data_IF_221809064163
#
_entry.id   IF_221809064163
#
_cell.length_a   1.000
_cell.length_b   1.000
_cell.length_c   1.000
_cell.angle_alpha   90.00
_cell.angle_beta   90.00
_cell.angle_gamma   90.00
#
_symmetry.space_group_name_H-M   'P 1'
#
loop_
_entity.id
_entity.type
_entity.pdbx_description
1 polymer ?
#
# COMPACT_ATOMS: atom_id res chain seq x y z
N UNK A 1 14.16 1.68 19.73
CA UNK A 1 15.70 2.19 20.66
C UNK A 1 16.40 0.59 20.59
N UNK A 2 16.03 -0.45 21.42
CA UNK A 2 16.73 -1.56 21.56
C UNK A 2 16.94 -2.29 20.67
N UNK A 3 15.57 -2.27 19.69
CA UNK A 3 15.91 -3.08 18.45
C UNK A 3 16.61 -3.13 17.15
N UNK A 4 16.60 -1.40 17.54
CA UNK A 4 16.82 -0.17 16.32
C UNK A 4 19.01 -0.48 16.35
N UNK A 5 19.35 -1.12 17.60
CA UNK A 5 20.97 -1.13 17.74
C UNK A 5 21.27 -2.27 17.39
N UNK A 6 20.37 -3.74 17.00
CA UNK A 6 20.56 -5.01 16.98
C UNK A 6 20.50 -5.00 15.25
N UNK A 7 19.96 -3.39 14.35
CA UNK A 7 19.87 -3.49 13.55
C UNK A 7 20.98 -3.58 12.04
N UNK A 8 21.58 -4.99 11.94
CA UNK A 8 23.03 -4.92 11.25
C UNK A 8 22.66 -4.15 9.46
N UNK A 9 21.69 -4.53 8.76
CA UNK A 9 21.00 -4.03 7.87
C UNK A 9 19.32 -4.25 7.46
N UNK A 10 18.71 -4.06 6.40
CA UNK A 10 17.50 -4.39 5.70
C UNK A 10 17.67 -4.91 4.26
N UNK A 11 16.68 -6.10 4.08
CA UNK A 11 16.53 -6.18 2.65
C UNK A 11 15.37 -5.43 2.44
N UNK A 12 15.23 -5.00 1.32
CA UNK A 12 13.75 -4.62 0.26
C UNK A 12 12.97 -5.93 -0.10
N UNK A 13 11.78 -6.68 0.49
CA UNK A 13 10.81 -7.50 0.48
C UNK A 13 9.57 -6.38 -0.36
N UNK A 14 8.96 -6.81 -1.10
CA UNK A 14 7.54 -6.34 -2.00
C UNK A 14 7.02 -7.66 -1.68
N UNK A 15 5.70 -7.42 -1.06
CA UNK A 15 4.68 -8.28 -0.80
C UNK A 15 3.44 -8.26 -2.34
N UNK A 16 3.35 -8.94 -3.16
CA UNK A 16 1.75 -8.42 -3.99
C UNK A 16 1.47 -10.13 -3.69
N UNK A 17 -0.27 -9.53 -3.06
CA UNK A 17 -0.95 -10.30 -2.91
C UNK A 17 -2.17 -9.26 -3.30
N UNK A 18 -2.65 -9.71 -4.16
CA UNK A 18 -4.03 -9.28 -5.06
C UNK A 18 -4.81 -10.73 -4.80
N UNK A 19 -6.16 -9.97 -4.28
CA UNK A 19 -7.39 -11.11 -4.28
C UNK A 19 -7.33 -12.13 -5.72
N UNK A 20 -6.77 -11.82 -6.48
CA UNK A 20 -6.74 -12.59 -7.76
C UNK A 20 -5.54 -12.86 -8.14
N UNK A 21 -5.28 -14.06 -8.75
CA UNK A 21 -3.44 -14.70 -8.79
C UNK A 21 -3.12 -13.99 -10.20
N UNK A 22 -3.95 -13.80 -11.02
CA UNK A 22 -3.57 -13.82 -12.53
C UNK A 22 -3.00 -11.87 -12.20
N UNK A 23 -3.93 -11.45 -11.78
CA UNK A 23 -3.61 -10.23 -11.67
C UNK A 23 -2.78 -9.88 -10.89
N UNK A 24 -2.07 -10.31 -9.29
CA UNK A 24 -0.74 -10.53 -8.63
C UNK A 24 0.45 -10.92 -10.12
N UNK A 25 0.17 -11.61 -11.00
CA UNK A 25 1.04 -11.81 -12.10
C UNK A 25 1.54 -10.70 -12.35
N UNK A 26 0.14 -10.01 -13.53
CA UNK A 26 0.58 -8.45 -13.80
C UNK A 26 0.61 -7.85 -13.08
N UNK A 27 0.89 -7.52 -11.57
CA UNK A 27 1.84 -6.31 -10.92
C UNK A 27 2.53 -7.01 -10.66
N UNK A 28 3.05 -7.77 -9.96
CA UNK A 28 4.29 -8.41 -10.20
C UNK A 28 5.74 -8.51 -11.54
N UNK A 29 4.75 -8.68 -12.56
CA UNK A 29 5.49 -8.71 -13.54
C UNK A 29 5.61 -6.81 -14.00
N UNK A 30 4.86 -6.06 -13.96
CA UNK A 30 4.98 -4.61 -14.13
C UNK A 30 6.15 -3.99 -12.73
N UNK A 31 6.33 -4.39 -11.67
CA UNK A 31 7.04 -4.03 -10.45
C UNK A 31 8.23 -4.57 -11.22
N UNK A 32 8.67 -5.78 -11.81
CA UNK A 32 10.20 -6.36 -11.92
C UNK A 32 10.83 -5.54 -13.14
N UNK A 33 9.33 -5.40 -13.65
CA UNK A 33 9.64 -4.22 -15.32
C UNK A 33 10.47 -2.82 -14.99
N UNK A 34 9.57 -2.10 -13.61
CA UNK A 34 10.28 -0.96 -13.05
C UNK A 34 11.26 -0.76 -12.40
N UNK A 35 11.71 -2.31 -11.62
CA UNK A 35 12.99 -2.55 -10.93
C UNK A 35 14.11 -2.23 -11.62
N UNK A 36 13.87 -3.10 -13.04
CA UNK A 36 14.92 -3.23 -14.12
C UNK A 36 15.56 -1.91 -14.64
N UNK A 37 14.26 -1.05 -15.06
CA UNK A 37 14.54 -0.03 -15.35
C UNK A 37 14.94 1.13 -14.48
N UNK A 38 15.01 1.03 -13.08
CA UNK A 38 15.83 1.72 -11.97
C UNK A 38 17.31 1.23 -11.74
N UNK A 39 17.93 -0.01 -12.76
CA UNK A 39 19.22 -0.68 -12.67
C UNK A 39 19.12 -1.41 -12.03
N UNK A 40 18.15 -2.03 -11.45
CA UNK A 40 18.15 -3.51 -10.68
C UNK A 40 17.60 -4.70 -11.46
N UNK A 41 19.02 -5.32 -12.04
CA UNK A 41 19.11 -6.46 -12.86
C UNK A 41 18.90 -7.94 -11.69
N UNK A 42 19.87 -7.66 -10.30
CA UNK A 42 19.63 -8.78 -9.67
C UNK A 42 18.84 -9.22 -8.35
N UNK A 43 17.08 -9.52 -8.98
CA UNK A 43 16.31 -9.46 -7.74
C UNK A 43 15.54 -10.91 -7.65
N UNK A 44 15.28 -11.36 -6.38
CA UNK A 44 14.76 -12.66 -6.84
C UNK A 44 13.31 -12.54 -6.06
N UNK A 45 12.77 -13.61 -6.69
CA UNK A 45 11.38 -13.41 -7.00
C UNK A 45 11.07 -14.88 -6.73
N UNK A 46 9.79 -15.38 -5.35
CA UNK A 46 9.05 -16.39 -5.50
C UNK A 46 7.91 -16.36 -5.04
N UNK A 47 7.29 -17.28 -5.66
CA UNK A 47 5.59 -17.62 -5.44
C UNK A 47 5.49 -17.42 -3.25
N UNK A 48 4.12 -16.76 -3.32
CA UNK A 48 4.09 -16.83 -2.13
C UNK A 48 3.23 -18.08 -1.71
N UNK A 49 2.75 -18.85 -2.10
CA UNK A 49 2.48 -20.37 -2.06
C UNK A 49 1.12 -20.23 -2.28
N UNK A 50 0.61 -19.10 -1.92
CA UNK A 50 -1.48 -18.53 -2.91
C UNK A 50 -1.36 -17.98 -3.87
N UNK A 51 -1.92 -17.00 -3.66
CA UNK A 51 -2.30 -15.88 -4.64
C UNK A 51 -0.97 -14.75 -5.05
N UNK A 52 -0.24 -14.45 -4.66
CA UNK A 52 0.78 -13.69 -4.91
C UNK A 52 2.13 -13.76 -4.90
N UNK A 53 3.07 -13.31 -4.83
CA UNK A 53 4.56 -13.41 -5.05
C UNK A 53 5.16 -12.17 -4.15
N UNK A 54 6.21 -12.78 -3.53
CA UNK A 54 7.70 -12.01 -2.82
C UNK A 54 8.72 -11.56 -3.70
N UNK A 55 9.12 -10.31 -3.86
CA UNK A 55 9.98 -10.24 -4.41
C UNK A 55 10.63 -9.02 -3.68
N UNK A 56 12.23 -9.79 -3.77
CA UNK A 56 13.70 -9.60 -2.66
C UNK A 56 14.38 -8.90 -3.57
N UNK A 57 15.34 -7.77 -2.86
CA UNK A 57 15.84 -7.05 -3.12
C UNK A 57 16.97 -6.95 -1.85
N UNK A 58 18.81 -7.75 -1.89
CA UNK A 58 19.27 -7.88 -0.49
C UNK A 58 19.95 -6.31 -0.06
N UNK A 59 19.79 -6.02 0.85
CA UNK A 59 20.62 -4.88 1.54
C UNK A 59 22.05 -4.87 0.54
N UNK A 60 22.64 -5.77 0.20
CA UNK A 60 23.87 -5.49 -0.31
C UNK A 60 24.07 -4.79 -1.66
N UNK A 61 22.79 -4.50 -2.12
CA UNK A 61 22.37 -4.00 -3.64
C UNK A 61 22.44 -2.17 -3.03
N UNK A 62 21.64 -2.12 -1.81
CA UNK A 62 21.70 -0.31 -1.66
C UNK A 62 23.44 0.24 -1.19
N UNK A 63 23.30 1.56 -1.10
CA UNK A 63 24.39 1.90 -0.62
C UNK A 63 24.51 1.98 0.42
N UNK A 64 25.65 1.40 1.37
CA UNK A 64 25.97 2.03 2.79
C UNK A 64 25.72 3.18 3.28
N UNK A 65 26.10 4.39 2.50
CA UNK A 65 25.87 5.23 3.37
C UNK A 65 25.21 6.22 2.20
N UNK A 66 24.35 7.52 2.45
CA UNK A 66 23.83 8.54 1.70
C UNK A 66 23.96 9.77 2.56
N UNK A 67 24.91 11.24 1.77
CA UNK A 67 25.33 11.76 2.51
C UNK A 67 25.64 12.07 4.02
N UNK A 68 25.25 12.06 4.75
CA UNK A 68 25.70 11.97 6.34
C UNK A 68 25.12 10.66 6.83
N UNK A 69 23.89 10.08 6.18
CA UNK A 69 22.86 8.77 6.64
C UNK A 69 23.01 7.26 7.06
N UNK A 70 23.87 6.56 8.10
CA UNK A 70 23.89 5.32 6.96
C UNK A 70 22.67 4.63 6.72
N UNK A 71 22.68 3.93 5.71
CA UNK A 71 21.11 2.96 4.93
C UNK A 71 20.57 2.03 6.07
N UNK A 72 21.41 1.75 6.86
CA UNK A 72 20.73 1.02 8.00
C UNK A 72 19.78 1.64 9.06
N UNK A 73 20.21 2.75 9.35
CA UNK A 73 19.40 3.53 10.11
C UNK A 73 18.23 4.45 9.50
N UNK A 74 17.93 4.25 8.55
CA UNK A 74 16.78 4.95 7.57
C UNK A 74 15.47 3.85 7.02
N UNK A 75 15.50 3.29 7.95
CA UNK A 75 14.41 2.18 7.98
C UNK A 75 13.23 2.47 8.99
N UNK A 76 12.29 2.23 8.84
CA UNK A 76 11.48 2.27 7.80
C UNK A 76 10.95 3.18 6.49
N UNK A 77 11.77 4.36 6.89
CA UNK A 77 11.24 5.28 6.10
C UNK A 77 11.48 5.13 4.33
N UNK A 78 12.95 4.89 4.45
CA UNK A 78 12.88 4.61 2.95
C UNK A 78 12.47 3.25 2.35
N UNK A 79 12.72 2.08 2.86
CA UNK A 79 11.86 0.98 1.88
C UNK A 79 10.47 1.39 2.17
N UNK A 80 9.66 1.92 2.78
CA UNK A 80 8.17 2.73 2.29
C UNK A 80 8.54 3.65 1.30
N UNK A 81 8.90 4.71 1.16
CA UNK A 81 8.86 5.26 0.34
C UNK A 81 9.20 5.23 -1.02
N UNK A 82 10.21 3.86 -1.36
CA UNK A 82 10.29 2.99 -2.41
C UNK A 82 9.18 1.94 -2.97
N UNK A 83 8.13 1.35 -1.70
CA UNK A 83 7.18 0.92 -2.07
C UNK A 83 6.25 2.21 -3.21
N UNK A 84 5.94 3.36 -2.10
CA UNK A 84 5.10 4.44 -2.56
C UNK A 84 5.63 4.68 -4.44
N UNK A 85 6.99 5.16 -4.13
CA UNK A 85 7.43 5.30 -5.98
C UNK A 85 7.05 4.44 -6.66
N UNK A 86 7.69 2.60 -6.30
CA UNK A 86 6.75 2.17 -7.24
C UNK A 86 5.49 1.90 -7.88
N UNK A 87 4.85 2.15 -6.95
CA UNK A 87 3.21 1.77 -6.95
C UNK A 87 3.04 3.31 -7.91
N UNK A 88 3.37 4.23 -7.43
CA UNK A 88 2.69 5.75 -8.73
C UNK A 88 3.93 5.13 -10.03
N UNK A 89 5.24 4.73 -9.95
CA UNK A 89 5.40 4.87 -11.26
C UNK A 89 5.31 3.46 -12.18
N UNK A 90 4.50 2.88 -11.66
CA UNK A 90 3.95 1.60 -12.68
C UNK A 90 2.73 1.41 -13.09
N UNK A 91 2.24 2.91 -12.20
CA UNK A 91 0.81 3.15 -12.57
C UNK A 91 0.74 4.91 -12.37
N UNK A 92 0.38 5.85 -13.06
CA UNK A 92 0.23 7.21 -12.99
C UNK A 92 -0.16 7.71 -14.15
N UNK A 93 -0.36 8.71 -14.04
CA UNK A 93 -1.03 9.64 -15.34
C UNK A 93 -0.22 9.82 -16.55
N UNK A 94 1.33 10.01 -16.15
CA UNK A 94 2.13 9.92 -17.25
C UNK A 94 2.20 8.52 -17.95
N UNK A 95 1.83 7.49 -17.33
CA UNK A 95 1.78 6.07 -18.60
C UNK A 95 0.34 5.84 -18.80
N UNK A 96 -0.92 6.93 -18.69
CA UNK A 96 -2.40 7.19 -18.52
C UNK A 96 -2.93 5.88 -18.02
N UNK A 97 -2.58 5.64 -16.90
CA UNK A 97 -2.92 3.96 -15.81
C UNK A 97 -2.93 2.82 -16.77
N UNK A 98 -1.93 2.37 -17.49
CA UNK A 98 -1.72 1.71 -18.16
C UNK A 98 -2.46 -0.02 -17.11
N UNK A 99 -1.56 -0.04 -16.05
CA UNK A 99 -2.03 -1.14 -15.25
C UNK A 99 -3.45 -1.68 -14.83
N UNK A 100 -3.58 -0.30 -14.60
CA UNK A 100 -4.78 -0.49 -14.14
C UNK A 100 -6.12 -0.37 -15.12
N UNK A 101 -5.93 -0.08 -16.60
CA UNK A 101 -7.26 -0.19 -17.14
C UNK A 101 -6.64 -1.80 -17.78
N UNK A 102 -5.54 -2.64 -17.62
CA UNK A 102 -5.21 -3.93 -18.22
C UNK A 102 -5.43 -4.80 -17.06
N UNK A 103 -5.93 -4.23 -15.88
CA UNK A 103 -6.61 -5.03 -14.40
C UNK A 103 -8.09 -4.98 -14.64
N UNK A 104 -8.40 -4.06 -15.10
CA UNK A 104 -9.65 -3.68 -15.19
C UNK A 104 -10.71 -4.31 -16.63
N UNK A 105 -9.65 -4.59 -17.14
CA UNK A 105 -9.83 -4.82 -18.22
C UNK A 105 -9.83 -6.48 -18.86
N UNK A 106 -9.54 -7.08 -17.71
CA UNK A 106 -9.14 -8.89 -17.37
C UNK A 106 -10.40 -9.52 -17.11
N UNK A 107 -10.42 -10.58 -18.09
CA UNK A 107 -11.46 -11.35 -17.98
C UNK A 107 -11.22 -12.21 -16.66
N UNK A 108 -10.05 -12.35 -16.43
CA UNK A 108 -10.29 -13.13 -14.46
C UNK A 108 -10.58 -12.43 -13.59
N UNK A 109 -10.64 -10.94 -13.74
CA UNK A 109 -11.13 -10.28 -13.00
C UNK A 109 -12.46 -9.21 -12.75
N UNK A 110 -12.87 -9.69 -14.21
CA UNK A 110 -14.29 -9.59 -14.37
C UNK A 110 -15.22 -10.70 -13.64
N UNK A 111 -14.54 -11.70 -13.96
CA UNK A 111 -15.34 -12.91 -13.27
C UNK A 111 -15.60 -12.76 -12.11
N UNK A 112 -14.27 -12.73 -11.38
CA UNK A 112 -14.10 -12.55 -9.92
C UNK A 112 -15.33 -11.58 -9.24
N UNK A 113 -15.33 -10.42 -9.95
CA UNK A 113 -16.28 -9.56 -9.61
C UNK A 113 -17.89 -10.40 -9.72
N UNK A 114 -17.91 -10.33 -10.88
CA UNK A 114 -19.63 -11.27 -10.74
C UNK A 114 -19.67 -12.86 -9.64
N UNK A 115 -18.69 -13.22 -9.50
CA UNK A 115 -18.71 -14.67 -8.30
C UNK A 115 -18.88 -14.41 -7.29
N UNK A 116 -18.49 -13.13 -6.90
CA UNK A 116 -18.11 -12.67 -5.18
C UNK A 116 -19.09 -11.90 -5.01
N UNK A 117 -19.99 -10.60 -6.22
CA UNK A 117 -20.71 -9.88 -5.73
C UNK A 117 -20.36 -8.72 -5.38
N UNK A 118 -18.06 -8.22 -5.88
CA UNK A 118 -17.49 -7.26 -5.87
C UNK A 118 -18.34 -6.09 -6.77
N UNK A 119 -17.71 -5.15 -6.20
CA UNK A 119 -17.63 -4.25 -7.45
C UNK A 119 -16.33 -3.33 -7.53
N UNK A 120 -15.90 -2.90 -8.84
CA UNK A 120 -14.52 -2.27 -9.44
C UNK A 120 -14.39 -1.38 -8.42
N UNK A 121 -15.08 -0.28 -7.72
CA UNK A 121 -15.34 0.46 -6.46
C UNK A 121 -14.22 -0.35 -5.17
N UNK A 122 -13.97 -1.18 -4.92
CA UNK A 122 -13.43 -1.83 -3.47
C UNK A 122 -12.15 -1.73 -4.42
N UNK A 123 -11.94 -1.87 -5.34
CA UNK A 123 -10.17 -2.03 -5.43
C UNK A 123 -9.74 -1.05 -6.10
N UNK A 124 -10.47 0.14 -6.46
CA UNK A 124 -9.93 1.29 -7.29
C UNK A 124 -10.08 2.36 -6.41
N UNK A 125 -9.39 3.68 -6.55
CA UNK A 125 -9.10 4.77 -6.57
C UNK A 125 -9.47 5.86 -7.01
N UNK A 126 -10.19 6.93 -6.94
CA UNK A 126 -10.96 7.82 -7.66
C UNK A 126 -9.24 9.00 -7.56
N UNK A 127 -8.67 9.62 -8.34
CA UNK A 127 -7.72 10.37 -8.32
C UNK A 127 -7.26 11.51 -8.86
N UNK A 128 -7.42 12.46 -8.59
CA UNK A 128 -7.60 13.56 -9.32
C UNK A 128 -6.71 13.79 -10.52
N UNK A 129 -7.04 13.84 -11.56
CA UNK A 129 -5.92 14.21 -12.70
C UNK A 129 -5.16 15.86 -12.45
N UNK A 130 -5.26 16.11 -11.21
CA UNK A 130 -4.55 17.89 -11.39
C UNK A 130 -3.71 17.70 -10.42
N UNK A 131 -4.24 17.85 -9.42
CA UNK A 131 -4.31 17.62 -7.49
C UNK A 131 -3.39 16.53 -7.15
N UNK A 132 -3.58 15.10 -7.87
CA UNK A 132 -3.65 13.78 -7.05
C UNK A 132 -3.58 13.12 -6.07
N UNK A 133 -4.95 14.33 -5.32
CA UNK A 133 -5.40 14.23 -4.16
C UNK A 133 -6.43 12.72 -4.44
N UNK A 134 -6.57 11.97 -3.72
CA UNK A 134 -7.68 11.07 -4.14
C UNK A 134 -9.09 11.86 -3.44
N UNK A 135 -9.73 11.05 -4.41
CA UNK A 135 -11.17 12.06 -4.31
C UNK A 135 -11.57 10.99 -2.58
N UNK A 136 -11.65 12.59 -1.99
CA UNK A 136 -12.51 11.76 -0.63
C UNK A 136 -14.72 11.43 -0.83
N UNK A 137 -14.73 10.20 -0.94
CA UNK A 137 -16.22 10.77 -1.18
C UNK A 137 -17.33 11.05 0.00
N UNK A 138 -17.01 12.17 0.18
CA UNK A 138 -18.15 13.11 1.00
C UNK A 138 -19.20 13.16 0.80
N UNK A 139 -19.97 12.52 -0.29
CA UNK A 139 -21.14 12.58 -1.07
C UNK A 139 -22.23 13.57 -0.21
N UNK A 140 -22.00 15.04 -0.52
CA UNK A 140 -22.72 15.69 0.47
C UNK A 140 -24.27 16.05 -0.26
N UNK A 141 -25.69 16.01 0.75
CA UNK A 141 -26.67 16.59 -0.20
C UNK A 141 -26.67 17.67 0.37
N UNK A 142 -28.24 18.82 -0.21
CA UNK A 142 -28.22 20.05 -0.31
C UNK A 142 -29.43 19.48 0.39
N UNK A 143 -30.04 20.51 1.71
CA UNK A 143 -31.63 20.58 1.90
C UNK A 143 -31.54 22.20 1.73
N UNK A 144 -32.54 22.09 1.47
CA UNK A 144 -33.23 23.50 1.07
C UNK A 144 -34.76 24.25 1.97
N UNK A 145 -34.40 24.57 2.84
CA UNK A 145 -35.52 24.97 3.58
C UNK A 145 -36.96 25.90 2.30
N UNK A 146 -38.16 25.58 1.80
CA UNK A 146 -39.30 25.77 1.14
C UNK A 146 -39.70 27.19 1.92
N UNK A 147 -39.60 27.39 2.87
CA UNK A 147 -40.46 28.55 3.65
C UNK A 147 -39.25 29.91 3.42
N UNK A 148 -38.55 29.79 4.01
CA UNK A 148 -36.89 30.50 4.05
C UNK A 148 -36.10 30.77 3.35
N UNK A 149 -35.70 29.65 2.31
CA UNK A 149 -34.63 29.32 1.34
C UNK A 149 -33.62 29.34 2.21
N UNK A 150 -32.85 28.71 3.58
CA UNK A 150 -32.09 28.42 4.18
C UNK A 150 -31.40 27.08 3.67
N UNK A 151 -30.47 27.03 3.11
CA UNK A 151 -29.45 25.88 2.66
C UNK A 151 -28.84 25.04 3.52
N UNK A 152 -28.73 23.83 3.60
CA UNK A 152 -28.20 23.01 4.60
C UNK A 152 -26.93 21.97 4.13
N UNK A 153 -25.84 22.10 4.05
CA UNK A 153 -25.06 21.09 3.28
C UNK A 153 -24.91 19.99 4.29
N UNK A 154 -25.50 18.45 4.15
CA UNK A 154 -25.51 17.68 5.01
C UNK A 154 -24.59 16.04 4.58
N UNK A 155 -24.09 15.49 5.07
CA UNK A 155 -23.84 14.54 4.66
C UNK A 155 -24.99 13.05 4.08
N UNK A 156 -24.68 12.27 2.78
CA UNK A 156 -25.23 11.79 2.06
C UNK A 156 -26.24 10.62 3.10
N UNK A 157 -25.80 10.43 4.04
CA UNK A 157 -26.65 9.13 5.65
C UNK A 157 -27.55 9.98 5.73
N UNK A 158 -27.83 11.44 5.91
CA UNK A 158 -28.35 12.63 6.49
C UNK A 158 -29.75 11.99 5.63
N UNK A 159 -31.40 11.77 6.06
CA UNK A 159 -32.41 11.28 5.01
C UNK A 159 -33.55 12.48 5.50
N UNK A 160 -33.47 13.05 6.66
CA UNK A 160 -33.66 14.54 6.39
C UNK A 160 -33.49 15.09 7.60
N UNK A 161 -33.76 16.84 7.19
CA UNK A 161 -33.11 18.14 8.17
C UNK A 161 -34.21 18.68 8.22
N UNK A 162 -34.12 19.22 9.30
CA UNK A 162 -35.24 20.25 9.95
C UNK A 162 -35.01 21.40 10.30
N UNK A 163 -35.02 22.41 9.18
CA UNK A 163 -34.34 23.99 9.18
C UNK A 163 -35.14 24.70 10.98
N UNK A 164 -33.66 25.24 11.36
CA UNK A 164 -33.29 25.76 12.57
C UNK A 164 -34.40 27.19 12.20
N UNK A 165 -34.42 27.53 11.43
CA UNK A 165 -35.36 29.29 11.46
C UNK A 165 -36.84 28.55 11.98
N UNK A 166 -37.30 27.87 10.75
CA UNK A 166 -38.54 27.11 10.25
C UNK A 166 -39.31 26.37 11.11
N UNK A 167 -38.74 25.33 11.75
CA UNK A 167 -38.89 24.47 12.72
C UNK A 167 -39.50 23.25 11.59
N UNK A 168 -39.34 23.52 10.86
CA UNK A 168 -39.73 22.48 9.26
C UNK A 168 -38.97 21.74 8.78
N UNK A 169 -39.65 20.68 7.99
CA UNK A 169 -38.74 19.71 7.08
C UNK A 169 -38.25 20.65 5.95
N UNK A 170 -36.76 20.73 5.43
CA UNK A 170 -36.27 20.80 4.30
C UNK A 170 -36.42 20.03 3.07
N UNK A 171 -36.63 20.02 2.05
CA UNK A 171 -36.73 19.57 0.91
C UNK A 171 -35.09 19.03 0.58
N UNK A 172 -35.04 17.90 -0.02
CA UNK A 172 -33.71 17.36 -0.46
C UNK A 172 -33.70 17.74 -2.15
N UNK A 173 -32.76 18.58 -2.18
CA UNK A 173 -32.22 19.09 -3.84
C UNK A 173 -30.79 18.39 -3.59
N UNK A 174 -30.74 17.60 -5.01
CA UNK A 174 -29.33 16.74 -5.45
C UNK A 174 -28.17 16.56 -4.68
N UNK A 175 -27.48 15.55 -4.94
CA UNK A 175 -26.17 15.30 -4.65
C UNK A 175 -25.06 16.05 -5.14
N UNK A 176 -24.60 16.56 -4.34
CA UNK A 176 -23.63 17.90 -4.61
C UNK A 176 -22.31 17.01 -5.20
N UNK A 177 -22.19 17.18 -6.83
CA UNK A 177 -20.53 16.38 -6.70
C UNK A 177 -19.62 17.41 -6.46
N UNK A 178 -18.54 16.96 -5.41
CA UNK A 178 -17.49 17.71 -4.64
C UNK A 178 -16.48 18.07 -6.03
N UNK A 179 -16.02 19.36 -6.07
CA UNK A 179 -14.92 19.18 -6.90
C UNK A 179 -13.50 19.22 -5.67
N UNK A 180 -12.41 19.04 -6.16
CA UNK A 180 -11.27 18.49 -5.67
C UNK A 180 -10.63 20.16 -5.09
N UNK A 181 -10.58 19.65 -4.03
CA UNK A 181 -9.64 21.07 -3.14
C UNK A 181 -8.74 21.81 -4.31
N UNK A 182 -8.30 21.39 -5.39
CA UNK A 182 -7.37 22.39 -6.57
C UNK A 182 -8.61 22.57 -7.62
N UNK A 183 -10.31 22.66 -7.35
CA UNK A 183 -10.68 23.29 -8.39
C UNK A 183 -11.42 22.14 -9.60
N UNK A 184 -10.37 20.75 -9.99
CA UNK A 184 -10.87 20.18 -11.34
C UNK A 184 -12.06 19.05 -10.46
N UNK A 185 -12.64 18.57 -11.53
CA UNK A 185 -13.75 17.80 -11.86
C UNK A 185 -13.40 16.29 -12.25
N UNK A 186 -12.18 16.13 -12.66
CA UNK A 186 -11.38 15.03 -13.93
C UNK A 186 -10.95 14.01 -13.12
N UNK A 187 -11.16 13.21 -12.44
CA UNK A 187 -10.90 12.12 -11.41
C UNK A 187 -10.71 10.73 -12.90
N UNK A 188 -9.56 10.46 -12.57
CA UNK A 188 -8.49 8.74 -13.08
C UNK A 188 -9.04 7.61 -12.16
N UNK A 189 -9.36 6.71 -12.46
CA UNK A 189 -9.38 5.54 -11.81
C UNK A 189 -7.86 4.64 -11.42
N UNK A 190 -7.89 4.73 -10.39
CA UNK A 190 -6.01 3.68 -9.86
C UNK A 190 -6.37 2.74 -9.22
N UNK A 191 -5.95 1.61 -9.66
CA UNK A 191 -6.30 0.13 -8.67
C UNK A 191 -5.21 0.30 -7.74
N UNK A 192 -5.43 -0.15 -6.59
CA UNK A 192 -4.77 -0.33 -5.46
C UNK A 192 -3.88 -1.81 -5.80
N UNK A 193 -2.94 -1.79 -5.79
CA UNK A 193 -1.63 -2.77 -6.30
C UNK A 193 -1.90 -3.68 -5.18
N UNK A 194 -2.36 -3.41 -4.00
CA UNK A 194 -2.33 -4.59 -3.14
C UNK A 194 -0.81 -5.05 -2.33
N UNK A 195 0.27 -4.07 -2.30
CA UNK A 195 1.08 -4.09 -2.42
C UNK A 195 1.66 -4.05 -0.71
N UNK A 196 2.04 -5.14 -0.06
CA UNK A 196 1.82 -4.84 1.50
C UNK A 196 2.86 -4.53 1.87
N UNK A 197 2.62 -2.66 2.58
CA UNK A 197 3.52 -2.19 3.08
C UNK A 197 3.95 -2.89 4.97
N UNK A 198 3.07 -3.88 5.64
CA UNK A 198 3.34 -4.46 6.85
C UNK A 198 4.90 -5.29 7.14
N UNK A 199 5.05 -5.65 6.04
CA UNK A 199 6.57 -6.41 5.55
C UNK A 199 7.95 -5.17 5.97
N UNK A 200 7.34 -4.21 5.97
CA UNK A 200 8.54 -3.05 6.23
C UNK A 200 8.69 -2.52 7.52
N UNK A 201 7.78 -3.18 8.45
CA UNK A 201 7.76 -3.33 9.86
C UNK A 201 9.06 -3.94 10.30
N UNK A 202 9.45 -3.50 11.44
CA UNK A 202 10.48 -4.26 12.02
C UNK A 202 10.58 -5.65 13.03
N UNK A 203 9.10 -6.01 12.85
CA UNK A 203 8.73 -7.75 13.40
C UNK A 203 7.99 -8.35 12.62
N UNK A 204 7.99 -8.30 11.04
CA UNK A 204 7.36 -8.70 10.14
C UNK A 204 7.70 -10.08 9.06
N UNK A 205 7.52 -10.80 9.42
CA UNK A 205 8.31 -11.94 8.97
C UNK A 205 7.34 -12.35 7.68
N UNK A 206 7.90 -12.73 6.66
CA UNK A 206 7.65 -13.82 5.08
C UNK A 206 7.94 -15.11 5.37
N UNK A 207 6.98 -15.37 4.07
CA UNK A 207 6.76 -17.24 4.37
C UNK A 207 8.42 -17.72 4.03
N UNK A 208 8.91 -18.79 4.63
CA UNK A 208 10.15 -19.33 4.15
C UNK A 208 10.05 -19.68 2.90
N UNK A 209 10.98 -19.68 1.77
CA UNK A 209 11.27 -20.54 0.48
C UNK A 209 10.71 -21.82 1.03
N UNK A 210 9.85 -22.46 0.09
CA UNK A 210 9.91 -24.12 0.06
C UNK A 210 8.59 -24.28 1.58
N UNK A 211 8.48 -23.24 2.04
CA UNK A 211 7.04 -23.67 3.19
C UNK A 211 5.98 -23.97 2.18
N UNK A 212 5.02 -24.65 3.01
CA UNK A 212 4.12 -25.06 2.79
C UNK A 212 2.97 -23.92 2.75
N UNK A 213 1.88 -23.78 1.82
CA UNK A 213 0.82 -22.81 2.32
C UNK A 213 -0.63 -23.71 2.87
N UNK A 214 -0.67 -23.32 4.07
CA UNK A 214 -1.62 -24.08 4.39
C UNK A 214 -3.33 -24.16 3.94
N UNK A 215 -3.76 -23.00 3.40
CA UNK A 215 -5.28 -22.70 3.12
C UNK A 215 -5.20 -23.00 1.21
N UNK A 216 -3.67 -23.21 0.51
CA UNK A 216 -3.92 -23.81 -1.00
C UNK A 216 -3.45 -24.85 -0.96
N UNK A 217 -2.66 -25.84 -0.44
CA UNK A 217 -2.03 -26.95 0.02
C UNK A 217 -0.44 -26.78 -1.22
N UNK A 218 0.14 -25.37 -2.01
CA UNK A 218 0.82 -25.21 -2.92
C UNK A 218 2.28 -24.89 -1.65
N UNK A 219 3.74 -24.96 -2.65
CA UNK A 219 4.81 -24.44 -1.91
C UNK A 219 5.21 -23.37 -2.01
N UNK A 220 5.91 -22.40 -1.07
CA UNK A 220 6.36 -21.47 -2.16
C UNK A 220 7.99 -21.31 -2.51
N UNK A 221 7.60 -21.34 -3.93
CA UNK A 221 8.70 -21.92 -4.43
C UNK A 221 9.79 -20.75 -5.49
N UNK A 222 10.94 -20.47 -5.45
CA UNK A 222 11.51 -19.71 -6.16
C UNK A 222 11.09 -19.38 -7.89
N UNK A 223 10.98 -18.22 -8.64
CA UNK A 223 10.44 -17.65 -9.43
C UNK A 223 11.02 -17.41 -10.51
N UNK A 224 11.89 -17.16 -11.65
CA UNK A 224 12.53 -16.28 -12.54
C UNK A 224 11.68 -15.00 -12.64
N UNK A 225 12.50 -14.20 -12.27
CA UNK A 225 11.49 -12.59 -12.52
C UNK A 225 11.50 -12.42 -13.85
N UNK A 226 11.89 -13.01 -15.02
CA UNK A 226 11.27 -13.22 -16.52
C UNK A 226 10.42 -14.19 -16.82
N UNK A 227 9.71 -15.03 -15.57
CA UNK A 227 9.25 -16.24 -16.23
C UNK A 227 7.64 -15.77 -15.39
N UNK A 228 7.84 -14.35 -14.32
CA UNK A 228 6.51 -14.54 -13.64
C UNK A 228 5.37 -14.23 -14.26
N UNK A 229 5.23 -13.64 -15.14
CA UNK A 229 3.77 -13.34 -16.41
C UNK A 229 3.55 -15.07 -16.73
N UNK A 230 4.21 -15.63 -17.11
CA UNK A 230 3.68 -17.16 -17.59
C UNK A 230 3.49 -18.03 -16.71
N UNK A 231 4.10 -17.72 -15.08
CA UNK A 231 3.79 -18.83 -13.73
C UNK A 231 2.49 -19.40 -13.41
N UNK A 232 2.96 -20.58 -13.80
CA UNK A 232 1.43 -21.62 -13.90
C UNK A 232 1.49 -22.47 -11.69
N UNK A 233 0.53 -22.13 -11.03
CA UNK A 233 0.49 -22.04 -10.09
C UNK A 233 0.35 -23.87 -9.69
N UNK A 234 -0.11 -24.67 -10.95
CA UNK A 234 0.37 -26.43 -10.78
C UNK A 234 1.59 -26.49 -10.42
N UNK A 235 2.77 -25.92 -11.03
CA UNK A 235 4.21 -26.58 -10.97
C UNK A 235 4.47 -25.93 -9.39
N UNK A 236 3.72 -25.33 -8.33
CA UNK A 236 3.87 -25.49 -7.13
C UNK A 236 3.43 -26.29 -6.16
N UNK A 237 2.69 -27.52 -6.45
CA UNK A 237 2.64 -28.39 -5.55
C UNK A 237 3.41 -29.28 -5.65
N UNK A 238 3.83 -29.87 -4.11
CA UNK A 238 4.52 -30.61 -3.57
C UNK A 238 5.21 -32.00 -4.46
N UNK A 239 4.27 -32.52 -5.00
CA UNK A 239 4.91 -33.93 -6.10
C UNK A 239 5.55 -33.27 -7.52
N UNK A 240 5.60 -31.43 -7.95
CA UNK A 240 5.85 -31.26 -8.95
C UNK A 240 6.89 -30.51 -8.25
N UNK A 241 8.13 -30.46 -6.98
CA UNK A 241 8.91 -30.20 -6.93
C UNK A 241 10.42 -31.32 -6.83
N UNK A 242 10.96 -31.27 -7.56
CA UNK A 242 11.88 -32.45 -7.99
C UNK A 242 13.30 -31.85 -7.45
N UNK A 243 13.48 -30.00 -6.95
CA UNK A 243 14.76 -29.81 -6.77
C UNK A 243 14.55 -28.55 -6.12
N UNK A 244 15.06 -28.47 -5.19
CA UNK A 244 15.83 -27.21 -4.36
C UNK A 244 16.61 -26.48 -4.35
N UNK A 245 15.88 -24.97 -5.32
CA UNK A 245 17.06 -24.21 -5.82
C UNK A 245 16.90 -23.28 -5.00
N UNK A 246 18.42 -22.62 -4.39
CA UNK A 246 18.67 -21.49 -3.65
C UNK A 246 17.64 -20.28 -3.59
N UNK A 247 17.10 -19.80 -3.03
CA UNK A 247 16.18 -18.52 -3.37
C UNK A 247 16.77 -17.22 -3.70
N UNK A 248 17.98 -17.03 -3.02
CA UNK A 248 18.73 -16.27 -3.08
C UNK A 248 20.59 -16.64 -3.47
N UNK A 249 20.48 -15.97 -4.61
CA UNK A 249 22.38 -16.43 -5.18
C UNK A 249 22.97 -15.18 -4.88
N UNK A 250 23.90 -15.17 -3.89
CA UNK A 250 25.31 -14.10 -3.36
C UNK A 250 26.22 -14.11 -4.50
N UNK A 251 25.87 -14.74 -5.57
CA UNK A 251 27.12 -14.37 -6.74
C UNK A 251 26.48 -13.28 -7.45
N UNK A 252 25.04 -13.41 -7.85
CA UNK A 252 24.27 -11.85 -8.74
C UNK A 252 24.55 -10.89 -7.67
N UNK A 253 24.54 -10.85 -6.73
CA UNK A 253 24.42 -9.63 -5.97
C UNK A 253 25.16 -8.33 -6.13
N UNK A 254 25.05 -7.11 -6.47
CA UNK A 254 25.80 -5.91 -7.12
C UNK A 254 25.86 -5.29 -6.18
N UNK A 255 26.71 -4.53 -5.44
CA UNK A 255 27.10 -3.69 -4.40
C UNK A 255 26.47 -2.27 -5.57
N UNK A 256 25.92 -1.14 -4.66
CA UNK A 256 25.11 -0.47 -5.19
C UNK A 256 23.98 -0.36 -6.57
N UNK A 257 23.75 -1.01 -6.81
CA UNK A 257 22.53 -1.95 -7.36
C UNK A 257 21.38 -1.15 -7.81
N UNK A 258 21.18 -0.66 -6.36
CA UNK A 258 20.03 -0.17 -6.06
C UNK A 258 19.90 1.61 -5.78
N UNK A 259 21.21 2.07 -6.11
CA UNK A 259 21.19 3.06 -5.65
C UNK A 259 20.41 4.14 -6.59
N UNK A 260 20.21 3.98 -7.84
CA UNK A 260 19.45 5.14 -8.33
C UNK A 260 17.75 5.11 -7.93
N UNK A 261 17.05 3.90 -7.56
CA UNK A 261 15.78 3.45 -6.34
C UNK A 261 15.95 4.58 -5.38
N UNK A 262 17.09 4.09 -5.00
CA UNK A 262 17.22 4.48 -3.46
C UNK A 262 17.42 5.77 -3.75
N UNK A 263 18.31 6.92 -4.07
CA UNK A 263 18.22 8.46 -4.43
C UNK A 263 17.34 9.17 -4.76
N UNK A 264 16.54 8.56 -5.51
CA UNK A 264 14.81 8.63 -5.61
C UNK A 264 13.94 8.87 -4.80
N UNK A 265 13.80 7.93 -3.50
CA UNK A 265 13.01 7.69 -2.25
C UNK A 265 13.62 8.20 -1.40
N UNK A 266 14.98 8.67 -1.13
CA UNK A 266 15.45 9.38 -0.54
C UNK A 266 15.23 10.47 -0.02
N UNK A 267 14.96 11.43 -1.93
CA UNK A 267 15.05 12.63 -2.26
C UNK A 267 13.24 12.90 -1.54
N UNK A 268 12.56 12.16 -2.15
CA UNK A 268 11.08 12.54 -1.16
C UNK A 268 10.76 11.96 0.16
N UNK A 269 11.66 11.34 0.74
CA UNK A 269 11.83 11.41 2.40
C UNK A 269 12.52 13.16 2.74
N UNK A 270 13.11 13.63 1.96
CA UNK A 270 13.69 14.70 2.68
C UNK A 270 13.19 16.22 2.25
N UNK A 271 12.46 15.72 1.46
CA UNK A 271 11.26 17.29 0.94
C UNK A 271 10.12 17.10 1.96
N UNK A 272 9.99 15.94 2.22
CA UNK A 272 8.99 15.95 3.28
C UNK A 272 9.06 16.14 4.43
N UNK A 273 9.95 15.51 5.09
CA UNK A 273 10.97 16.08 6.55
C UNK A 273 10.82 17.72 6.25
N UNK A 274 11.40 18.45 5.38
CA UNK A 274 11.72 20.00 5.39
C UNK A 274 10.20 21.22 5.73
N UNK A 275 9.02 19.80 5.49
CA UNK A 275 7.86 20.17 5.61
C UNK A 275 7.22 20.14 6.92
N UNK A 276 7.68 19.17 7.98
CA UNK A 276 7.49 19.29 9.05
C UNK A 276 8.04 19.99 10.18
N UNK A 277 7.17 20.71 10.39
CA UNK A 277 7.33 21.02 12.18
C UNK A 277 7.11 19.69 13.02
N UNK A 278 8.01 18.95 13.37
CA UNK A 278 7.68 17.73 14.36
C UNK A 278 7.25 19.14 15.81
N UNK A 279 6.26 18.78 16.52
CA UNK A 279 6.09 19.29 17.85
C UNK A 279 7.16 18.17 18.56
N UNK A 280 7.94 18.46 19.24
CA UNK A 280 8.77 17.75 20.18
C UNK A 280 7.65 18.06 21.21
N UNK A 281 7.28 16.49 21.24
CA UNK A 281 6.15 16.40 22.55
C UNK A 281 7.32 15.67 24.07
N UNK A 282 7.38 16.64 24.87
CA UNK A 282 8.12 16.56 25.79
C UNK A 282 7.35 15.26 26.53
N UNK A 283 8.03 14.66 26.45
CA UNK A 283 7.47 13.06 27.72
C UNK A 283 7.64 13.41 29.07
N UNK A 284 6.69 13.41 29.69
CA UNK A 284 6.24 13.57 31.05
C UNK A 284 7.16 12.66 31.70
N UNK A 285 7.95 13.52 33.09
CA UNK A 285 9.51 13.11 32.86
C UNK A 285 8.06 11.88 35.12
N UNK A 286 7.31 12.11 35.22
CA UNK A 286 6.80 11.83 36.30
C UNK A 286 5.32 11.08 35.63
N UNK A 287 5.16 9.81 36.49
CA UNK A 287 4.13 9.16 36.17
C UNK A 287 2.75 9.91 36.22
N UNK A 288 1.62 9.44 35.60
CA UNK A 288 0.27 9.85 35.62
C UNK A 288 -0.51 9.31 36.97
N UNK A 289 -0.72 9.99 38.12
CA UNK A 289 -1.54 9.48 39.49
C UNK A 289 -2.51 8.42 38.63
N UNK A 290 -3.11 7.53 38.92
CA UNK A 290 -3.95 6.54 39.25
C UNK A 290 -5.07 7.16 39.00
N UNK A 291 -5.65 8.29 39.79
CA UNK A 291 -6.54 8.95 39.95
C UNK A 291 -6.97 9.36 38.49
N UNK A 292 -5.93 9.72 38.08
CA UNK A 292 -6.19 10.65 36.33
C UNK A 292 -6.05 9.32 35.46
N UNK A 293 -6.09 8.13 35.65
CA UNK A 293 -6.34 7.01 34.68
C UNK A 293 -8.04 7.29 34.58
N UNK A 294 -8.17 7.38 32.63
CA UNK A 294 -9.20 6.86 32.42
C UNK A 294 -9.77 5.61 32.69
N UNK A 295 -11.50 5.68 32.89
CA UNK A 295 -12.02 4.38 33.50
C UNK A 295 -11.90 3.07 32.77
N UNK A 296 -11.55 3.00 31.62
CA UNK A 296 -11.09 2.19 31.09
C UNK A 296 -9.93 1.10 31.29
N UNK A 297 -9.03 1.89 31.24
CA UNK A 297 -7.81 1.71 32.26
C UNK A 297 -7.64 1.05 33.99
N UNK A 298 -8.26 1.57 34.80
CA UNK A 298 -9.16 1.57 35.41
C UNK A 298 -9.53 -0.20 35.96
N UNK A 299 -10.72 -0.40 34.82
CA UNK A 299 -11.67 -1.45 34.71
C UNK A 299 -10.38 -2.66 34.39
N UNK A 300 -9.11 -2.15 33.61
CA UNK A 300 -7.94 -3.14 33.09
C UNK A 300 -7.63 -3.63 34.11
N UNK A 301 -7.20 -3.02 34.86
CA UNK A 301 -6.15 -3.00 36.17
C UNK A 301 -6.93 -3.95 37.37
N UNK A 302 -8.43 -4.00 37.50
CA UNK A 302 -9.14 -4.83 38.53
C UNK A 302 -9.12 -5.72 37.79
N UNK A 303 -8.79 -6.31 36.87
CA UNK A 303 -8.84 -7.70 35.91
C UNK A 303 -7.38 -8.67 36.07
N UNK A 304 -6.22 -7.51 36.23
CA UNK A 304 -4.70 -8.37 36.54
C UNK A 304 -4.59 -8.63 38.45
N UNK A 305 -5.59 -8.16 39.38
CA UNK A 305 -5.30 -8.72 40.43
C UNK A 305 -6.01 -10.43 40.69
#
# INVERSE_FOLDING_TARGET
MELDQLRFSWDLVIDVDFEIFECSRIITSHIITALKEHGIKNMFVKFSGNKGFHILIPFESFPENIKKYKTKDLFPEIPKSILFYLSDYVDNEKNGFKLSKEILANKSFQDYLRSKNKSEKDFVQEICTKCKKQKINEEKIEFVCPYCNKVYIEDIKTKFKTCERCKKLTEKINSIKIKCSCGNTRYARKINLSLDSILISSRHLFRAPYSLNEKSGLVSVPVNPDSVLSFDREKARMENIKEIKPFIDKSRIKSEEAKRLFNIAFQDVEESESGKKYKEFEIPKEALNIDNFPPCILLGLNGLR
#
